data_IF_705514345930
#
_entry.id   IF_705514345930
#
_cell.length_a   1.000
_cell.length_b   1.000
_cell.length_c   1.000
_cell.angle_alpha   90.00
_cell.angle_beta   90.00
_cell.angle_gamma   90.00
#
_symmetry.space_group_name_H-M   'P 1'
#
loop_
_entity.id
_entity.type
_entity.pdbx_description
1 polymer ?
#
# COMPACT_ATOMS: atom_id res chain seq x y z
N UNK A 1 8.66 -20.10 5.90
CA UNK A 1 9.84 -18.89 5.62
C UNK A 1 10.83 -20.13 6.21
N UNK A 2 12.16 -20.33 5.03
CA UNK A 2 13.14 -21.34 5.83
C UNK A 2 13.61 -20.26 6.91
N UNK A 3 13.42 -21.41 8.24
CA UNK A 3 14.12 -20.70 9.81
C UNK A 3 14.99 -20.86 9.79
N UNK A 4 15.89 -21.69 8.56
CA UNK A 4 17.59 -22.25 9.25
C UNK A 4 18.28 -21.02 10.02
N UNK A 5 18.44 -19.54 8.82
CA UNK A 5 19.16 -18.57 9.25
C UNK A 5 19.08 -17.96 10.55
N UNK A 6 17.74 -18.32 11.06
CA UNK A 6 17.70 -17.38 12.41
C UNK A 6 17.79 -18.49 13.29
N UNK A 7 17.64 -19.57 13.26
CA UNK A 7 17.99 -20.68 14.02
C UNK A 7 19.69 -20.77 14.36
N UNK A 8 20.30 -20.70 12.49
CA UNK A 8 22.35 -20.56 12.89
C UNK A 8 22.15 -19.76 13.73
N UNK A 9 21.78 -18.33 13.34
CA UNK A 9 22.35 -17.01 13.81
C UNK A 9 22.21 -17.30 15.65
N UNK A 10 20.67 -17.68 16.13
CA UNK A 10 20.38 -17.79 17.37
C UNK A 10 21.75 -18.98 18.09
N UNK A 11 21.93 -19.66 17.41
CA UNK A 11 23.22 -20.84 18.34
C UNK A 11 24.43 -20.15 18.06
N UNK A 12 24.75 -19.66 17.14
CA UNK A 12 25.94 -18.43 16.75
C UNK A 12 26.22 -17.73 18.33
N UNK A 13 24.69 -16.94 18.33
CA UNK A 13 25.06 -15.62 19.51
C UNK A 13 25.16 -16.60 20.58
N UNK A 14 24.57 -17.72 20.94
CA UNK A 14 24.57 -18.44 22.30
C UNK A 14 25.96 -18.73 22.50
N UNK A 15 26.70 -19.42 21.77
CA UNK A 15 28.11 -19.54 21.45
C UNK A 15 28.65 -18.84 21.45
N UNK A 16 28.65 -17.35 21.07
CA UNK A 16 30.00 -16.06 21.22
C UNK A 16 29.24 -15.61 22.42
N UNK A 17 28.26 -15.51 23.32
CA UNK A 17 28.10 -15.07 24.22
C UNK A 17 28.49 -15.77 25.43
N UNK A 18 28.16 -17.01 25.27
CA UNK A 18 29.22 -18.25 26.48
C UNK A 18 30.31 -18.07 26.31
N UNK A 19 31.13 -18.28 24.95
CA UNK A 19 32.72 -17.65 24.89
C UNK A 19 33.37 -16.41 25.55
N UNK A 20 32.29 -15.93 25.71
CA UNK A 20 32.86 -14.44 25.94
C UNK A 20 32.31 -13.69 27.44
N UNK A 21 31.81 -14.92 28.06
CA UNK A 21 31.67 -14.35 29.49
C UNK A 21 30.34 -13.47 29.69
N UNK A 22 29.01 -13.56 28.33
CA UNK A 22 27.90 -12.42 28.44
C UNK A 22 27.16 -11.96 29.12
N UNK A 23 26.58 -11.48 29.81
CA UNK A 23 26.25 -11.50 30.88
C UNK A 23 24.51 -11.18 30.63
N UNK A 24 23.34 -11.97 31.24
CA UNK A 24 21.94 -11.87 30.70
C UNK A 24 21.66 -10.50 30.28
N UNK A 25 22.30 -9.87 30.20
CA UNK A 25 21.71 -7.72 29.94
C UNK A 25 22.18 -8.33 28.43
N UNK A 26 23.54 -8.58 27.78
CA UNK A 26 23.77 -9.15 26.59
C UNK A 26 22.30 -9.80 25.75
N UNK A 27 21.95 -11.25 26.46
CA UNK A 27 21.21 -11.48 26.18
C UNK A 27 19.55 -10.50 25.70
N UNK A 28 18.96 -9.73 27.11
CA UNK A 28 18.07 -8.73 26.62
C UNK A 28 18.35 -7.75 25.61
N UNK A 29 19.41 -7.30 25.21
CA UNK A 29 19.77 -6.24 24.70
C UNK A 29 19.58 -6.74 22.78
N UNK A 30 20.28 -8.14 22.82
CA UNK A 30 20.07 -9.16 21.62
C UNK A 30 18.10 -8.94 21.24
N UNK A 31 17.94 -9.38 22.24
CA UNK A 31 16.33 -9.61 21.67
C UNK A 31 15.34 -8.09 22.03
N UNK A 32 16.14 -7.05 22.57
CA UNK A 32 15.37 -5.75 21.93
C UNK A 32 15.68 -5.26 20.75
N UNK A 33 16.70 -5.66 20.18
CA UNK A 33 17.64 -4.91 19.26
C UNK A 33 16.47 -6.01 18.06
N UNK A 34 16.31 -7.05 18.22
CA UNK A 34 15.53 -7.84 17.27
C UNK A 34 13.95 -7.61 16.99
N UNK A 35 13.55 -7.45 18.02
CA UNK A 35 12.25 -6.67 18.23
C UNK A 35 11.94 -5.98 17.34
N UNK A 36 12.85 -4.33 17.82
CA UNK A 36 12.51 -3.34 16.93
C UNK A 36 12.56 -3.82 15.42
N UNK A 37 14.04 -4.49 15.12
CA UNK A 37 13.99 -4.87 13.78
C UNK A 37 12.90 -5.65 13.42
N UNK A 38 12.30 -6.30 13.92
CA UNK A 38 10.57 -7.20 13.39
C UNK A 38 10.05 -5.70 13.24
N UNK A 39 9.80 -4.93 14.04
CA UNK A 39 8.79 -4.32 14.54
C UNK A 39 8.68 -2.80 13.16
N UNK A 40 10.27 -2.84 12.86
CA UNK A 40 10.19 -2.05 11.91
C UNK A 40 10.14 -2.20 10.41
N UNK A 41 10.60 -3.97 10.25
CA UNK A 41 9.88 -4.37 9.20
C UNK A 41 8.58 -4.44 8.69
N UNK A 42 8.51 -4.75 9.81
CA UNK A 42 6.69 -4.64 9.82
C UNK A 42 5.80 -3.37 9.61
N UNK A 43 5.90 -1.97 9.81
CA UNK A 43 5.97 -1.07 9.41
C UNK A 43 6.07 -0.37 8.36
N UNK A 44 7.32 -0.70 7.45
CA UNK A 44 8.28 -0.15 6.54
C UNK A 44 7.73 -1.37 5.46
N UNK A 45 6.82 -1.20 4.65
CA UNK A 45 6.47 -1.75 3.46
C UNK A 45 7.37 -1.85 2.41
N UNK A 46 8.77 -0.93 2.15
CA UNK A 46 9.71 -0.96 1.45
C UNK A 46 10.87 -1.66 1.66
N UNK A 47 10.60 -2.11 3.07
CA UNK A 47 12.02 -3.12 3.21
C UNK A 47 11.91 -4.73 2.75
N UNK A 48 10.27 -5.02 2.30
CA UNK A 48 10.03 -5.91 1.78
C UNK A 48 9.92 -7.54 3.03
N UNK A 49 9.86 -6.54 4.33
CA UNK A 49 10.44 -7.88 5.10
C UNK A 49 9.77 -9.19 5.31
N UNK A 50 8.03 -8.86 5.42
CA UNK A 50 7.46 -10.19 5.66
C UNK A 50 6.54 -10.19 3.85
N UNK A 51 6.33 -9.39 3.13
CA UNK A 51 5.41 -9.54 2.01
C UNK A 51 6.09 -8.97 1.06
N UNK A 52 7.25 -9.27 0.02
CA UNK A 52 7.47 -8.26 -0.97
C UNK A 52 6.33 -7.67 -1.62
N UNK A 53 6.29 -6.33 -1.54
CA UNK A 53 5.45 -5.62 -2.16
C UNK A 53 5.66 -4.75 -3.07
N UNK A 54 5.09 -4.24 -3.84
CA UNK A 54 5.81 -3.47 -5.40
C UNK A 54 5.25 -2.00 -4.90
N UNK A 55 6.39 -1.33 -4.81
CA UNK A 55 6.31 0.37 -3.85
C UNK A 55 7.09 0.93 -4.92
N UNK A 56 7.69 0.86 -6.40
CA UNK A 56 7.65 1.71 -7.32
C UNK A 56 8.25 1.23 -8.46
N UNK A 57 7.69 1.92 -9.70
CA UNK A 57 8.38 1.29 -10.78
C UNK A 57 9.48 1.19 -11.32
N UNK A 58 10.26 0.71 -12.01
CA UNK A 58 11.81 0.31 -12.55
C UNK A 58 11.42 0.67 -13.49
N UNK A 59 11.74 2.08 -14.21
CA UNK A 59 11.38 2.72 -15.08
C UNK A 59 12.56 3.88 -15.78
N UNK A 60 12.71 4.38 -16.87
CA UNK A 60 13.57 5.09 -17.23
C UNK A 60 12.50 6.81 -17.83
N UNK A 61 11.43 6.33 -17.76
CA UNK A 61 10.61 7.55 -18.09
C UNK A 61 10.04 8.12 -16.75
N UNK A 62 9.81 9.66 -17.08
CA UNK A 62 9.50 10.50 -15.81
C UNK A 62 8.40 10.12 -15.22
N UNK A 63 7.78 8.98 -14.87
CA UNK A 63 6.57 8.87 -15.12
C UNK A 63 6.06 8.58 -13.44
N UNK A 64 4.88 9.02 -12.80
CA UNK A 64 4.78 8.39 -11.85
C UNK A 64 2.87 7.76 -11.33
N UNK A 65 2.63 6.79 -10.31
CA UNK A 65 1.42 6.08 -9.89
C UNK A 65 0.59 7.04 -8.93
N UNK A 66 -0.85 7.80 -9.13
CA UNK A 66 -0.98 8.45 -8.00
C UNK A 66 -1.99 7.18 -7.62
N UNK A 67 -1.95 6.85 -6.54
CA UNK A 67 -2.56 5.66 -5.75
C UNK A 67 -3.66 6.65 -4.50
N UNK A 68 -4.67 6.38 -4.30
CA UNK A 68 -5.80 6.54 -3.22
C UNK A 68 -6.25 4.91 -2.91
N UNK A 69 -6.35 5.37 -1.26
CA UNK A 69 -6.81 4.55 -0.34
C UNK A 69 -8.04 4.84 0.49
N UNK A 70 -9.05 4.15 1.00
CA UNK A 70 -9.80 3.89 1.49
C UNK A 70 -11.61 4.55 1.21
N UNK A 71 -11.21 4.85 -0.14
CA UNK A 71 -12.19 5.07 -1.30
C UNK A 71 -13.18 4.08 -1.03
N UNK A 72 -14.41 4.24 -1.88
CA UNK A 72 -15.07 5.36 -2.56
C UNK A 72 -15.92 5.70 -0.83
N UNK A 73 -15.68 7.16 -0.96
CA UNK A 73 -16.33 8.32 -0.24
C UNK A 73 -17.25 9.35 -1.00
N UNK A 74 -17.77 10.08 0.06
CA UNK A 74 -18.54 11.34 -0.74
C UNK A 74 -17.80 12.68 -1.02
N UNK A 75 -16.03 12.12 -1.10
CA UNK A 75 -15.31 12.96 -1.77
C UNK A 75 -14.85 12.31 -3.22
N UNK A 76 -14.51 11.20 -3.76
CA UNK A 76 -13.98 10.59 -4.50
C UNK A 76 -15.00 10.83 -5.71
N UNK A 77 -16.16 11.01 -6.08
CA UNK A 77 -16.94 11.68 -6.88
C UNK A 77 -15.51 13.56 -7.46
N UNK A 78 -15.41 13.97 -6.62
CA UNK A 78 -14.64 14.93 -7.03
C UNK A 78 -13.32 14.98 -7.39
N UNK A 79 -12.43 13.85 -6.96
CA UNK A 79 -11.45 13.48 -7.65
C UNK A 79 -11.41 12.74 -8.95
N UNK A 80 -12.38 11.84 -9.24
CA UNK A 80 -13.09 11.45 -10.55
C UNK A 80 -12.96 12.73 -11.27
N UNK A 81 -13.81 13.92 -11.16
CA UNK A 81 -13.68 14.69 -11.71
C UNK A 81 -12.48 15.76 -12.28
N UNK A 82 -11.75 15.93 -11.30
CA UNK A 82 -10.24 16.52 -11.72
C UNK A 82 -9.17 15.44 -12.22
N UNK A 83 -9.22 14.59 -12.22
CA UNK A 83 -8.62 13.08 -12.81
C UNK A 83 -9.25 13.07 -14.37
N UNK A 84 -10.31 13.62 -14.48
CA UNK A 84 -10.96 13.79 -15.92
C UNK A 84 -10.36 14.73 -16.69
N UNK A 85 -10.92 15.31 -16.13
CA UNK A 85 -10.22 17.24 -16.47
C UNK A 85 -8.90 17.19 -17.17
N UNK A 86 -8.50 16.43 -16.10
CA UNK A 86 -6.79 16.49 -16.52
C UNK A 86 -6.05 15.24 -17.72
N UNK A 87 -7.30 14.32 -18.00
CA UNK A 87 -7.28 13.12 -18.84
C UNK A 87 -6.23 12.23 -17.95
N UNK A 88 -5.98 12.05 -16.54
CA UNK A 88 -5.25 11.37 -15.81
C UNK A 88 -5.69 10.17 -15.36
N UNK A 89 -5.49 8.93 -15.29
CA UNK A 89 -5.67 7.63 -14.86
C UNK A 89 -4.81 7.24 -13.28
N UNK A 90 -5.74 7.29 -12.45
CA UNK A 90 -5.05 6.26 -11.00
C UNK A 90 -5.55 5.29 -10.71
N UNK A 91 -4.64 4.70 -9.62
CA UNK A 91 -5.24 3.57 -8.88
C UNK A 91 -6.24 3.57 -7.46
N UNK A 92 -7.42 3.10 -7.55
CA UNK A 92 -7.82 3.21 -6.28
C UNK A 92 -7.77 1.98 -5.70
N UNK A 93 -7.59 1.57 -4.25
CA UNK A 93 -7.50 0.39 -3.44
C UNK A 93 -8.81 0.57 -2.58
N UNK A 94 -10.01 0.27 -2.62
CA UNK A 94 -10.97 0.17 -2.07
C UNK A 94 -11.47 -0.62 -1.02
N UNK A 95 -11.99 -0.25 0.11
CA UNK A 95 -12.83 -0.95 1.09
C UNK A 95 -13.81 -1.40 1.01
N UNK A 96 -14.16 -2.91 0.89
CA UNK A 96 -15.30 -3.67 0.61
C UNK A 96 -16.83 -2.68 1.17
N UNK A 97 -16.59 -2.65 2.83
CA UNK A 97 -17.72 -1.94 3.15
C UNK A 97 -18.08 -0.21 2.36
N UNK A 98 -16.51 0.26 1.54
CA UNK A 98 -17.54 1.25 0.95
C UNK A 98 -17.79 1.57 -0.07
N UNK A 99 -17.26 -0.05 -0.72
CA UNK A 99 -18.13 -0.28 -2.17
C UNK A 99 -19.28 -0.39 -1.49
N UNK A 100 -19.82 -0.70 -0.98
CA UNK A 100 -21.07 -1.36 -0.73
C UNK A 100 -22.37 0.07 -0.37
N UNK A 101 -21.66 1.11 0.18
CA UNK A 101 -22.58 2.35 0.46
C UNK A 101 -22.08 3.39 -0.59
N UNK A 102 -21.26 2.76 -1.87
CA UNK A 102 -21.31 3.95 -2.49
C UNK A 102 -21.01 3.49 -4.07
N UNK A 103 -22.04 2.42 -4.40
CA UNK A 103 -21.68 1.61 -5.62
C UNK A 103 -21.76 2.19 -6.60
N UNK A 104 -22.82 3.47 -7.05
CA UNK A 104 -22.50 4.19 -8.38
C UNK A 104 -21.03 4.90 -8.52
N UNK A 105 -20.32 5.34 -7.64
CA UNK A 105 -18.77 5.73 -7.53
C UNK A 105 -18.22 5.12 -7.73
N UNK A 106 -18.13 3.58 -7.56
CA UNK A 106 -17.13 2.29 -7.49
C UNK A 106 -17.58 2.08 -8.69
N UNK A 107 -18.98 2.11 -9.64
CA UNK A 107 -19.69 1.93 -11.03
C UNK A 107 -18.67 3.25 -11.71
N UNK A 108 -18.91 4.65 -11.66
CA UNK A 108 -17.53 5.17 -12.06
C UNK A 108 -16.14 5.20 -12.22
N UNK A 109 -15.37 4.82 -11.15
CA UNK A 109 -14.35 4.32 -11.22
C UNK A 109 -13.86 3.80 -12.32
N UNK A 110 -14.59 2.67 -12.42
CA UNK A 110 -14.61 1.73 -13.59
C UNK A 110 -14.43 1.93 -14.69
N UNK A 111 -16.21 2.59 -14.72
CA UNK A 111 -16.37 3.49 -16.11
C UNK A 111 -15.37 4.25 -16.79
N UNK A 112 -14.86 5.23 -15.98
CA UNK A 112 -13.75 5.86 -16.11
C UNK A 112 -12.59 5.14 -16.51
N UNK A 113 -12.04 4.16 -16.61
CA UNK A 113 -11.27 2.98 -16.98
C UNK A 113 -9.85 3.95 -15.58
N UNK A 114 -10.18 3.59 -14.32
CA UNK A 114 -9.10 3.67 -13.39
C UNK A 114 -8.87 2.46 -13.41
N UNK A 115 -7.32 2.23 -12.28
CA UNK A 115 -7.40 0.41 -11.60
C UNK A 115 -7.86 0.38 -10.06
N UNK A 116 -8.67 -0.53 -10.28
CA UNK A 116 -8.69 -0.99 -8.86
C UNK A 116 -7.70 -2.10 -8.23
N UNK A 117 -7.70 -1.60 -6.85
CA UNK A 117 -7.16 -2.72 -5.58
C UNK A 117 -8.01 -3.69 -4.59
N UNK A 118 -7.66 -3.87 -3.84
CA UNK A 118 -8.75 -4.75 -3.02
C UNK A 118 -7.77 -3.93 -1.48
N UNK A 119 -8.69 -3.44 -0.69
CA UNK A 119 -8.40 -2.78 0.47
C UNK A 119 -9.04 -3.39 1.95
N UNK A 120 -8.97 -4.78 2.23
CA UNK A 120 -9.96 -5.26 2.81
C UNK A 120 -11.19 -4.83 2.58
N UNK A 121 -12.24 -5.67 3.44
CA UNK A 121 -13.10 -5.93 3.60
C UNK A 121 -13.78 -4.66 4.68
N UNK A 122 -13.35 -4.40 6.05
CA UNK A 122 -13.56 -3.61 7.04
C UNK A 122 -12.44 -2.48 7.31
N UNK A 123 -11.36 -2.60 7.10
CA UNK A 123 -10.14 -1.90 7.37
C UNK A 123 -9.99 -1.58 9.11
N UNK A 124 -10.41 -2.71 9.70
CA UNK A 124 -10.63 -2.18 11.04
C UNK A 124 -9.48 -1.74 11.58
N UNK A 125 -8.86 -1.07 12.79
CA UNK A 125 -7.72 -1.23 13.29
C UNK A 125 -6.86 -2.07 14.33
N UNK A 126 -7.78 -3.47 14.06
CA UNK A 126 -7.30 -4.46 14.50
C UNK A 126 -6.91 -5.16 13.16
N UNK A 127 -6.79 -4.95 11.93
CA UNK A 127 -6.60 -5.23 10.70
C UNK A 127 -4.90 -6.02 10.99
N UNK A 128 -3.86 -5.28 11.34
CA UNK A 128 -2.60 -5.74 12.07
C UNK A 128 -2.57 -7.39 12.78
N UNK A 129 -3.45 -7.31 13.50
CA UNK A 129 -3.26 -8.42 14.51
C UNK A 129 -4.48 -9.80 13.75
N UNK A 130 -4.61 -9.46 13.32
CA UNK A 130 -5.50 -10.72 12.93
C UNK A 130 -5.24 -11.86 12.05
N UNK A 131 -5.99 -13.08 12.53
CA UNK A 131 -5.43 -14.56 11.93
C UNK A 131 -5.01 -14.52 10.34
N UNK A 132 -3.97 -15.38 9.81
CA UNK A 132 -4.35 -15.74 8.45
C UNK A 132 -5.45 -16.09 8.01
N UNK A 133 -6.39 -17.01 8.56
CA UNK A 133 -7.62 -17.19 8.34
C UNK A 133 -9.22 -16.06 8.50
N UNK A 134 -9.05 -15.08 9.42
CA UNK A 134 -9.65 -13.69 9.61
C UNK A 134 -9.07 -12.87 7.83
N UNK A 135 -8.00 -12.74 7.79
CA UNK A 135 -7.25 -11.85 6.92
C UNK A 135 -7.53 -12.44 5.23
N UNK A 136 -7.72 -13.75 5.51
CA UNK A 136 -8.23 -14.09 3.92
C UNK A 136 -9.62 -13.92 3.42
N UNK A 137 -10.57 -13.84 4.99
CA UNK A 137 -11.85 -13.61 5.16
C UNK A 137 -12.16 -12.14 4.47
N UNK A 138 -11.44 -11.26 5.40
CA UNK A 138 -11.44 -9.66 4.59
C UNK A 138 -10.94 -9.55 3.44
N UNK A 139 -9.98 -10.25 2.97
CA UNK A 139 -9.76 -10.02 1.04
C UNK A 139 -10.71 -10.76 0.12
N UNK A 140 -11.58 -11.40 0.93
CA UNK A 140 -12.04 -12.75 0.09
C UNK A 140 -13.35 -12.19 -0.08
N UNK A 141 -14.09 -11.29 1.44
CA UNK A 141 -15.22 -11.04 1.28
C UNK A 141 -15.69 -9.53 0.46
N UNK A 142 -14.53 -8.46 0.09
CA UNK A 142 -14.25 -7.54 -0.40
C UNK A 142 -14.40 -8.01 -2.05
N UNK A 143 -13.38 -9.09 -2.42
CA UNK A 143 -13.42 -9.23 -4.04
C UNK A 143 -15.19 -9.78 -3.81
N UNK A 144 -15.70 -10.48 -3.52
CA UNK A 144 -16.87 -10.89 -3.51
C UNK A 144 -18.01 -9.53 -3.62
N UNK A 145 -18.10 -8.66 -2.88
CA UNK A 145 -18.32 -7.42 -2.95
C UNK A 145 -18.20 -6.72 -4.32
N UNK A 146 -16.69 -6.60 -4.97
CA UNK A 146 -16.33 -6.19 -6.01
C UNK A 146 -16.97 -6.80 -7.24
N UNK A 147 -17.23 -8.13 -7.11
CA UNK A 147 -17.84 -9.05 -8.03
C UNK A 147 -19.33 -9.15 -7.83
N UNK A 148 -20.14 -9.01 -7.35
CA UNK A 148 -21.66 -8.57 -6.81
C UNK A 148 -21.77 -7.65 -7.63
N UNK A 149 -20.99 -6.27 -7.53
CA UNK A 149 -21.61 -4.88 -8.14
C UNK A 149 -21.80 -5.12 -9.51
N UNK A 150 -20.43 -5.14 -9.81
CA UNK A 150 -19.63 -5.07 -11.32
C UNK A 150 -19.23 -6.29 -12.24
N UNK A 151 -19.08 -7.14 -11.27
CA UNK A 151 -18.39 -8.60 -11.90
C UNK A 151 -16.80 -8.40 -11.86
N UNK A 152 -16.29 -7.23 -11.12
CA UNK A 152 -15.24 -6.72 -11.31
C UNK A 152 -13.96 -7.79 -10.34
N UNK A 153 -12.95 -7.86 -11.27
CA UNK A 153 -12.03 -8.81 -10.53
C UNK A 153 -10.89 -7.99 -10.66
N UNK A 154 -10.03 -8.30 -9.08
CA UNK A 154 -8.35 -8.16 -9.35
C UNK A 154 -7.88 -8.52 -8.68
N UNK A 155 -6.41 -8.72 -8.85
CA UNK A 155 -4.98 -9.58 -8.21
C UNK A 155 -4.63 -8.43 -7.61
N UNK A 156 -4.59 -7.23 -7.31
CA UNK A 156 -4.23 -6.08 -6.37
C UNK A 156 -4.78 -5.73 -5.47
N UNK A 157 -3.92 -6.03 -3.87
CA UNK A 157 -4.16 -5.89 -2.87
C UNK A 157 -3.03 -4.68 -2.25
N UNK A 158 -3.94 -3.68 -1.16
CA UNK A 158 -2.88 -3.46 -0.81
C UNK A 158 -2.93 -3.52 1.27
N UNK A 159 -2.07 -3.71 1.85
CA UNK A 159 -2.25 -4.15 3.25
C UNK A 159 -2.67 -2.67 4.31
N UNK A 160 -3.93 -3.11 4.76
CA UNK A 160 -4.43 -1.30 5.39
C UNK A 160 -3.21 -0.91 6.50
N UNK A 161 -2.92 0.20 6.58
CA UNK A 161 -1.89 0.92 7.13
C UNK A 161 -0.35 0.67 6.57
N UNK A 162 -0.20 -0.18 5.58
CA UNK A 162 1.19 -0.62 4.80
C UNK A 162 1.63 -1.60 6.04
N UNK A 163 0.95 -2.04 6.87
CA UNK A 163 1.54 -3.68 8.30
C UNK A 163 1.68 -4.23 7.46
N UNK A 164 2.69 -5.33 7.68
CA UNK A 164 3.04 -6.67 6.95
C UNK A 164 3.23 -7.35 8.33
N UNK A 165 3.20 -8.28 8.49
CA UNK A 165 3.55 -9.64 8.92
C UNK A 165 3.03 -11.49 8.23
N UNK A 166 3.93 -12.24 9.31
CA UNK A 166 3.35 -13.18 8.32
C UNK A 166 2.03 -13.94 8.36
N UNK A 167 0.95 -13.92 9.32
CA UNK A 167 -0.23 -13.82 9.35
C UNK A 167 -0.83 -13.04 7.51
N UNK A 168 -0.09 -11.98 7.44
CA UNK A 168 -1.10 -11.26 6.11
C UNK A 168 -0.03 -12.15 5.15
N UNK A 169 1.06 -12.44 5.18
CA UNK A 169 1.96 -12.83 4.17
C UNK A 169 1.33 -14.25 3.48
N UNK A 170 0.94 -15.01 4.40
CA UNK A 170 0.03 -16.17 4.64
C UNK A 170 -1.29 -15.92 4.06
N UNK A 171 -1.89 -14.97 3.94
CA UNK A 171 -3.17 -14.68 3.41
C UNK A 171 -2.73 -14.19 2.20
N UNK A 172 -2.15 -13.38 2.06
CA UNK A 172 -1.86 -13.01 0.85
C UNK A 172 -1.84 -13.97 -0.38
N UNK A 173 -0.84 -14.84 0.47
CA UNK A 173 -0.23 -15.79 -0.65
C UNK A 173 -1.23 -16.93 -1.01
N UNK A 174 -2.42 -16.67 0.02
CA UNK A 174 -3.61 -18.08 -0.49
C UNK A 174 -4.55 -17.51 -1.19
N UNK A 175 -4.77 -16.39 -1.12
CA UNK A 175 -5.56 -15.10 -2.02
C UNK A 175 -5.18 -14.69 -3.60
N UNK A 176 -4.08 -15.32 -3.61
CA UNK A 176 -3.36 -14.86 -4.59
C UNK A 176 -3.11 -13.73 -5.07
N UNK A 177 -3.16 -12.73 -3.96
CA UNK A 177 -2.96 -11.26 -4.49
C UNK A 177 -1.58 -10.71 -4.49
N UNK A 178 -1.03 -9.85 -5.41
CA UNK A 178 -0.19 -9.18 -5.11
C UNK A 178 -0.34 -7.82 -4.53
N UNK A 179 0.55 -7.82 -3.60
CA UNK A 179 0.77 -6.64 -2.58
C UNK A 179 1.78 -5.09 -3.35
N UNK A 180 0.74 -4.02 -2.94
CA UNK A 180 1.22 -2.58 -3.77
C UNK A 180 1.16 -2.32 -2.24
N UNK A 181 2.72 -1.32 -2.60
CA UNK A 181 3.46 -0.72 -1.36
C UNK A 181 3.15 0.97 -2.26
N UNK A 182 4.11 1.59 -1.09
CA UNK A 182 4.54 2.94 -1.69
C UNK A 182 5.69 3.33 -1.80
N UNK A 183 6.29 4.36 -2.27
CA UNK A 183 7.79 4.73 -1.70
C UNK A 183 8.02 6.33 -1.27
N UNK A 184 6.06 7.10 -2.07
CA UNK A 184 6.11 7.91 -1.24
C UNK A 184 4.85 8.52 -0.74
N UNK A 185 4.73 8.23 0.87
CA UNK A 185 3.89 8.43 1.65
C UNK A 185 3.37 9.88 1.84
N UNK A 186 2.01 10.53 1.61
CA UNK A 186 1.74 12.10 1.91
C UNK A 186 1.87 12.31 3.74
N UNK A 187 1.42 11.24 4.05
CA UNK A 187 0.57 11.57 5.76
C UNK A 187 -0.68 12.30 5.64
N UNK A 188 -1.40 12.61 4.24
CA UNK A 188 -2.39 13.50 4.21
C UNK A 188 -3.30 12.86 5.19
N UNK A 189 -3.66 11.75 5.72
CA UNK A 189 -4.69 11.62 7.15
C UNK A 189 -4.21 12.31 8.71
N UNK A 190 -2.83 12.01 8.55
CA UNK A 190 -2.37 13.00 9.88
C UNK A 190 -1.40 14.45 9.78
N UNK A 191 -1.37 15.33 8.78
CA UNK A 191 -0.87 16.13 8.36
C UNK A 191 -1.82 17.37 8.02
N UNK A 192 -2.54 18.59 9.18
CA UNK A 192 -3.34 19.20 8.50
C UNK A 192 -3.28 20.18 7.60
N UNK A 193 -2.13 20.44 7.25
CA UNK A 193 -1.31 21.61 6.30
C UNK A 193 -0.83 21.15 5.15
N UNK A 194 -1.90 21.77 4.12
CA UNK A 194 -1.80 21.05 2.60
C UNK A 194 -0.67 21.57 2.58
N UNK A 195 -0.09 22.54 2.19
CA UNK A 195 1.60 23.02 2.03
C UNK A 195 2.56 21.87 2.22
N UNK A 196 2.75 21.54 3.69
CA UNK A 196 3.69 20.70 4.20
C UNK A 196 3.29 19.20 3.67
N UNK A 197 1.74 18.65 3.97
CA UNK A 197 1.78 17.53 2.51
C UNK A 197 2.33 17.45 1.23
N UNK A 198 2.24 18.94 0.09
CA UNK A 198 2.31 18.74 -0.81
C UNK A 198 4.04 18.60 -0.56
N UNK A 199 4.54 19.36 -0.10
CA UNK A 199 6.19 19.46 0.08
C UNK A 199 6.63 17.90 0.21
N UNK A 200 6.01 17.32 1.15
CA UNK A 200 6.43 16.17 1.67
C UNK A 200 6.42 15.18 0.29
N UNK A 201 5.30 14.98 -0.49
CA UNK A 201 4.95 14.61 -1.36
C UNK A 201 6.11 14.85 -2.93
N UNK A 202 6.23 16.19 -3.16
CA UNK A 202 7.07 16.30 -4.09
C UNK A 202 8.34 16.39 -3.94
N UNK A 203 9.23 16.42 -2.70
CA UNK A 203 10.47 16.41 -1.99
C UNK A 203 11.12 14.64 -2.29
N UNK A 204 9.80 13.73 -1.73
CA UNK A 204 9.76 12.31 -2.29
C UNK A 204 9.91 11.76 -3.52
N UNK A 205 9.59 12.54 -4.48
CA UNK A 205 9.07 11.99 -5.61
C UNK A 205 10.66 11.70 -6.38
N UNK A 206 10.63 10.53 -7.12
CA UNK A 206 11.15 9.69 -8.13
C UNK A 206 10.57 9.67 -9.05
N UNK A 207 11.29 9.45 -10.42
CA UNK A 207 11.25 8.32 -10.97
C UNK A 207 10.09 7.04 -10.92
N UNK A 208 8.59 6.57 -11.21
CA UNK A 208 8.20 5.12 -11.16
C UNK A 208 7.87 5.06 -9.78
N UNK A 209 7.97 6.71 -9.04
CA UNK A 209 7.12 6.86 -7.76
C UNK A 209 5.86 5.91 -7.74
N UNK A 210 5.16 5.87 -6.66
CA UNK A 210 3.94 5.49 -6.33
C UNK A 210 3.85 5.71 -4.86
N UNK A 211 2.73 6.89 -5.46
CA UNK A 211 2.43 7.95 -4.24
C UNK A 211 0.81 7.14 -3.44
N UNK A 212 1.05 7.48 -1.91
CA UNK A 212 0.00 7.36 -1.17
C UNK A 212 -0.99 8.60 -1.03
N UNK A 213 -1.90 8.94 -1.29
CA UNK A 213 -2.95 9.88 -1.01
C UNK A 213 -3.99 8.59 -0.78
N UNK A 214 -5.19 9.44 0.42
CA UNK A 214 -6.34 9.20 -0.01
C UNK A 214 -7.21 9.78 -0.27
N UNK A 215 -8.65 9.99 -0.85
CA UNK A 215 -9.73 9.97 -1.39
C UNK A 215 -10.79 10.31 -0.24
N UNK A 216 -10.53 10.84 0.91
CA UNK A 216 -11.84 11.14 1.87
C UNK A 216 -11.70 12.48 2.36
N UNK A 217 -10.96 13.14 1.41
CA UNK A 217 -11.49 14.58 2.37
C UNK A 217 -11.12 15.50 1.42
N UNK A 218 -11.18 16.84 1.65
CA UNK A 218 -11.25 18.23 1.22
C UNK A 218 -10.00 18.63 1.11
N UNK A 219 -9.23 17.92 2.22
CA UNK A 219 -7.75 19.16 1.71
C UNK A 219 -7.00 17.91 0.95
N UNK A 220 -7.11 16.64 1.33
CA UNK A 220 -6.47 15.94 0.17
C UNK A 220 -7.13 16.20 -1.36
N UNK A 221 -7.74 16.99 -1.64
CA UNK A 221 -8.05 17.71 -3.08
C UNK A 221 -7.37 18.78 -3.28
N UNK A 222 -7.68 19.49 -2.38
CA UNK A 222 -6.71 20.72 -2.21
C UNK A 222 -5.15 20.02 -2.63
N UNK A 223 -4.78 19.25 -2.23
CA UNK A 223 -3.48 18.59 -2.20
C UNK A 223 -3.19 18.03 -3.50
N UNK A 224 -4.54 17.15 -4.29
CA UNK A 224 -3.79 16.53 -5.88
C UNK A 224 -3.92 17.96 -7.08
N UNK A 225 -4.88 19.00 -6.61
CA UNK A 225 -4.71 19.83 -7.50
C UNK A 225 -3.39 20.84 -7.64
N UNK A 226 -2.90 20.91 -6.67
CA UNK A 226 -1.24 21.46 -6.60
C UNK A 226 -0.51 20.35 -6.85
N UNK A 227 -0.87 19.03 -6.50
CA UNK A 227 0.15 18.19 -7.15
C UNK A 227 -0.12 17.86 -8.58
N UNK A 228 -1.24 17.91 -9.39
CA UNK A 228 -1.27 17.79 -10.81
C UNK A 228 -0.51 18.98 -11.58
N UNK A 229 -0.57 20.18 -11.03
CA UNK A 229 0.14 21.36 -11.54
C UNK A 229 1.54 21.29 -11.53
N UNK A 230 2.03 20.90 -10.23
CA UNK A 230 3.46 20.36 -10.62
C UNK A 230 4.25 19.27 -10.89
N UNK A 231 3.23 18.20 -11.23
CA UNK A 231 3.42 17.05 -12.33
C UNK A 231 3.42 17.36 -13.55
N UNK A 232 2.89 18.44 -14.00
CA UNK A 232 2.76 18.67 -15.32
C UNK A 232 3.80 19.78 -15.57
N UNK A 233 4.50 20.79 -14.70
CA UNK A 233 5.07 21.78 -15.13
C UNK A 233 6.51 21.00 -14.67
N UNK A 234 7.01 20.03 -14.19
CA UNK A 234 7.81 19.26 -14.01
C UNK A 234 8.10 18.17 -15.03
N UNK A 235 6.75 17.91 -16.14
CA UNK A 235 6.66 17.08 -16.88
C UNK A 235 6.56 15.70 -16.25
N UNK A 236 5.88 14.94 -15.59
CA UNK A 236 5.74 13.93 -15.54
C UNK A 236 4.24 13.54 -15.60
N UNK A 237 4.66 12.40 -16.58
CA UNK A 237 3.34 11.53 -16.89
C UNK A 237 2.90 10.61 -15.60
N UNK A 238 1.71 10.33 -16.25
CA UNK A 238 1.00 9.32 -14.70
C UNK A 238 0.83 7.99 -15.48
N UNK A 239 1.19 6.45 -14.69
CA UNK A 239 0.99 5.34 -14.77
C UNK A 239 -0.35 4.48 -13.84
N UNK A 240 -0.74 3.86 -14.15
CA UNK A 240 -1.77 2.83 -13.35
C UNK A 240 -0.84 1.76 -12.69
N UNK A 241 -1.25 0.92 -11.58
CA UNK A 241 -0.31 0.15 -11.04
C UNK A 241 -0.33 -1.30 -12.10
N UNK A 242 -1.33 -1.61 -12.55
CA UNK A 242 -1.90 -2.77 -13.50
C UNK A 242 -0.96 -2.84 -14.86
N UNK A 243 -0.67 -1.76 -14.97
CA UNK A 243 0.57 -1.65 -16.46
C UNK A 243 2.10 -2.01 -16.15
N UNK A 244 2.25 -2.58 -14.76
CA UNK A 244 3.42 -2.45 -14.11
C UNK A 244 3.48 -4.10 -14.26
N UNK A 245 2.46 -5.11 -14.32
CA UNK A 245 2.59 -6.15 -14.84
C UNK A 245 2.00 -6.88 -16.42
N UNK A 246 1.68 -5.58 -17.38
CA UNK A 246 1.46 -5.40 -18.29
C UNK A 246 2.39 -6.15 -19.40
N UNK A 247 3.67 -5.37 -19.18
CA UNK A 247 4.54 -5.14 -20.03
C UNK A 247 5.50 -6.47 -19.44
N UNK A 248 5.54 -7.32 -18.52
CA UNK A 248 5.69 -8.41 -18.40
C UNK A 248 5.63 -9.78 -19.57
N UNK A 249 4.14 -9.67 -19.81
CA UNK A 249 3.76 -10.80 -20.67
C UNK A 249 4.32 -10.79 -22.25
N UNK A 250 5.27 -9.46 -22.71
CA UNK A 250 5.31 -9.35 -23.91
C UNK A 250 6.55 -9.37 -24.12
N UNK A 251 7.83 -10.21 -23.41
CA UNK A 251 8.86 -11.15 -23.76
C UNK A 251 9.03 -12.88 -23.88
#
# INVERSE_FOLDING_TARGET
MKHYPFIIFYLFLNLFIYTFQGTIWVYIFCFILFSAVVVWGSFDIQLGYFVNSFTHKRTKNKEVALTFDDGPTEFTPKFLDILKENKIKATFFCIGKQIEKYPETFQRIIAEGHTIGNHTYSHSNNTGFLSTSKMIEEIQKCDEIMLKIENFKTDLYRPPFGVTNPNIAKAIKKTKKKSIGWNVRSLDTVITDEKKILRKVTKGLKIGSIILLHDTSEKTYNVLLELLLFLEREKYSTFTIDSIFKSKNNV
#
